data_IF_854619987842
#
_entry.id   IF_854619987842
#
_cell.length_a   1.000
_cell.length_b   1.000
_cell.length_c   1.000
_cell.angle_alpha   90.00
_cell.angle_beta   90.00
_cell.angle_gamma   90.00
#
_symmetry.space_group_name_H-M   'P 1'
#
loop_
_entity.id
_entity.type
_entity.pdbx_description
1 polymer ?
#
# COMPACT_ATOMS: atom_id res chain seq x y z
N UNK A 1 -24.09 24.36 13.50
CA UNK A 1 -24.39 23.68 14.72
C UNK A 1 -22.93 22.87 15.47
N UNK A 2 -22.31 23.65 16.09
CA UNK A 2 -20.94 22.53 16.81
C UNK A 2 -21.78 21.31 17.30
N UNK A 3 -21.13 20.26 17.39
CA UNK A 3 -21.14 19.21 17.40
C UNK A 3 -20.35 18.69 18.77
N UNK A 4 -21.15 19.17 20.15
CA UNK A 4 -19.57 18.67 20.95
C UNK A 4 -19.41 17.43 21.04
N UNK A 5 -18.06 17.32 21.04
CA UNK A 5 -17.31 16.14 20.87
C UNK A 5 -17.32 15.41 21.95
N UNK A 6 -17.59 14.22 22.25
CA UNK A 6 -17.66 13.60 23.47
C UNK A 6 -16.23 13.21 24.01
N UNK A 7 -16.02 13.46 24.96
CA UNK A 7 -14.42 13.42 25.71
C UNK A 7 -14.20 11.92 26.41
N UNK A 8 -12.90 11.50 26.75
CA UNK A 8 -12.55 10.67 26.87
C UNK A 8 -12.72 10.97 28.84
N UNK A 9 -13.26 11.84 29.26
CA UNK A 9 -13.59 12.39 30.45
C UNK A 9 -14.95 11.71 31.12
N UNK A 10 -15.29 12.09 30.31
CA UNK A 10 -17.04 11.95 29.81
C UNK A 10 -17.43 10.35 30.11
N UNK A 11 -16.79 9.73 29.08
CA UNK A 11 -16.81 8.04 29.13
C UNK A 11 -16.27 7.56 30.52
N UNK A 12 -15.36 8.56 31.22
CA UNK A 12 -14.83 7.83 32.01
C UNK A 12 -15.70 7.95 33.31
N UNK A 13 -16.62 8.95 33.62
CA UNK A 13 -18.01 9.14 34.13
C UNK A 13 -18.55 8.30 34.15
N UNK A 14 -18.95 8.21 32.49
CA UNK A 14 -19.90 7.07 32.75
C UNK A 14 -20.12 5.50 32.88
N UNK A 15 -19.04 5.19 32.91
CA UNK A 15 -18.53 4.20 32.89
C UNK A 15 -18.06 4.15 34.19
N UNK A 16 -17.92 4.60 35.15
CA UNK A 16 -17.11 4.62 36.97
C UNK A 16 -15.96 4.21 36.72
N UNK A 17 -15.16 4.71 35.54
CA UNK A 17 -13.53 3.99 35.85
C UNK A 17 -12.19 5.72 35.52
N UNK A 18 -11.84 5.06 35.81
CA UNK A 18 -10.44 6.38 35.33
C UNK A 18 -10.41 6.47 34.16
N UNK A 19 -10.20 7.71 33.69
CA UNK A 19 -9.92 7.52 32.27
C UNK A 19 -8.54 7.19 31.48
N UNK A 20 -7.56 6.45 32.36
CA UNK A 20 -6.55 6.07 32.05
C UNK A 20 -7.05 5.01 31.73
N UNK A 21 -8.11 3.95 32.33
CA UNK A 21 -8.65 2.46 32.19
C UNK A 21 -9.36 3.09 30.38
N UNK A 22 -10.16 4.25 30.46
CA UNK A 22 -10.72 4.21 29.04
C UNK A 22 -10.06 4.17 28.06
N UNK A 23 -9.15 5.30 28.25
CA UNK A 23 -7.91 5.30 26.96
C UNK A 23 -7.17 3.95 26.89
N UNK A 24 -6.80 3.29 28.13
CA UNK A 24 -6.42 1.75 27.54
C UNK A 24 -7.31 0.49 27.29
N UNK A 25 -8.70 1.10 27.30
CA UNK A 25 -9.36 -0.34 26.33
C UNK A 25 -10.04 0.22 24.77
N UNK A 26 -9.78 1.62 24.79
CA UNK A 26 -9.98 2.25 23.60
C UNK A 26 -8.56 2.19 22.41
N UNK A 27 -7.64 2.11 23.49
CA UNK A 27 -6.80 1.78 22.40
C UNK A 27 -6.18 0.03 22.58
N UNK A 28 -6.92 -0.75 22.87
CA UNK A 28 -6.86 -2.33 22.20
C UNK A 28 -5.65 -2.72 23.33
N UNK A 29 -5.38 -2.39 24.60
CA UNK A 29 -3.94 -2.59 25.60
C UNK A 29 -4.97 -3.65 26.39
N UNK A 30 -4.00 -4.65 27.16
CA UNK A 30 -4.18 -5.59 27.49
C UNK A 30 -4.25 -4.82 28.82
N UNK A 31 -4.88 -5.74 30.13
CA UNK A 31 -5.10 -5.83 31.72
C UNK A 31 -6.47 -4.87 32.47
N UNK A 32 -8.08 -5.32 31.45
CA UNK A 32 -9.27 -4.80 31.48
C UNK A 32 -10.27 -6.01 31.45
N UNK A 33 -10.75 -6.38 32.21
CA UNK A 33 -11.68 -7.28 32.17
C UNK A 33 -13.08 -7.26 31.26
N UNK A 34 -12.64 -8.62 30.62
CA UNK A 34 -13.76 -8.64 29.06
C UNK A 34 -14.85 -7.68 29.26
N UNK A 35 -16.01 -8.28 30.25
CA UNK A 35 -17.34 -6.96 30.70
C UNK A 35 -16.72 -5.50 30.72
N UNK A 36 -16.14 -5.32 31.20
CA UNK A 36 -15.67 -3.80 31.48
C UNK A 36 -15.10 -2.92 30.13
N UNK A 37 -14.60 -3.99 29.46
CA UNK A 37 -13.93 -3.38 28.01
C UNK A 37 -15.35 -3.37 27.30
N UNK A 38 -16.13 -4.32 27.35
CA UNK A 38 -17.35 -4.63 26.25
C UNK A 38 -17.92 -3.32 26.61
N UNK A 39 -18.15 -2.88 28.66
CA UNK A 39 -19.56 -1.57 29.02
C UNK A 39 -18.43 -0.74 28.23
N UNK A 40 -17.09 -0.12 28.12
CA UNK A 40 -16.78 0.95 27.56
C UNK A 40 -16.88 1.01 26.26
N UNK A 41 -16.53 -0.16 25.56
CA UNK A 41 -16.93 0.31 23.95
C UNK A 41 -18.22 0.57 23.60
N UNK A 42 -19.30 0.15 24.13
CA UNK A 42 -21.01 0.16 24.37
C UNK A 42 -21.06 1.70 24.85
N UNK A 43 -20.92 2.56 25.72
CA UNK A 43 -20.88 3.94 26.44
C UNK A 43 -20.17 4.84 25.17
N UNK A 44 -18.66 4.62 24.84
CA UNK A 44 -18.19 5.47 23.43
C UNK A 44 -19.09 5.26 22.46
N UNK A 45 -19.32 4.47 21.62
CA UNK A 45 -20.40 4.24 20.68
C UNK A 45 -21.75 4.89 21.02
N UNK A 46 -22.40 4.60 22.05
CA UNK A 46 -23.47 5.35 22.60
C UNK A 46 -23.50 6.87 22.69
N UNK A 47 -22.70 7.48 22.68
CA UNK A 47 -21.83 8.70 23.40
C UNK A 47 -21.26 8.99 21.80
N UNK A 48 -21.13 8.66 20.77
CA UNK A 48 -20.83 9.24 19.09
C UNK A 48 -19.47 9.44 19.86
N UNK A 49 -18.12 8.96 20.49
CA UNK A 49 -17.38 9.15 20.44
C UNK A 49 -16.49 8.18 19.63
N UNK A 50 -15.50 9.39 18.74
CA UNK A 50 -14.67 8.98 17.72
C UNK A 50 -13.22 9.11 18.38
N UNK A 51 -12.78 7.78 18.46
CA UNK A 51 -11.01 7.87 18.75
C UNK A 51 -10.33 9.08 17.68
N UNK A 52 -9.76 9.90 18.42
CA UNK A 52 -8.91 11.11 17.38
C UNK A 52 -7.31 10.48 17.45
N UNK A 53 -7.33 9.80 16.29
CA UNK A 53 -6.17 9.13 16.06
C UNK A 53 -5.07 10.15 15.44
N UNK A 54 -5.68 11.37 15.05
CA UNK A 54 -4.98 12.69 15.00
C UNK A 54 -4.07 12.98 16.12
N UNK A 55 -5.15 13.77 17.07
CA UNK A 55 -4.21 13.99 18.30
C UNK A 55 -3.61 12.79 18.92
N UNK A 56 -4.15 11.47 18.66
CA UNK A 56 -2.44 10.73 19.30
C UNK A 56 -1.34 10.54 18.65
N UNK A 57 -1.44 10.09 17.35
CA UNK A 57 -0.46 10.20 16.57
C UNK A 57 0.49 11.38 16.40
N UNK A 58 0.01 12.71 16.98
CA UNK A 58 0.81 14.26 17.01
C UNK A 58 1.97 13.87 18.06
N UNK A 59 1.40 12.89 19.67
CA UNK A 59 2.05 12.66 20.88
C UNK A 59 3.41 11.52 20.31
N UNK A 60 3.29 10.85 19.34
CA UNK A 60 4.42 9.63 18.80
C UNK A 60 5.40 10.48 17.95
N UNK A 61 6.31 9.73 17.75
CA UNK A 61 7.25 9.58 16.97
C UNK A 61 7.08 9.88 15.14
N UNK A 62 7.28 10.74 14.35
CA UNK A 62 6.61 10.89 13.46
C UNK A 62 7.15 9.35 12.32
N UNK A 63 6.40 9.07 11.76
CA UNK A 63 6.68 7.95 10.85
C UNK A 63 6.72 7.87 9.35
N UNK A 64 8.26 7.42 9.15
CA UNK A 64 8.85 8.16 7.98
C UNK A 64 8.58 6.99 6.70
N UNK A 65 8.11 7.37 5.60
CA UNK A 65 7.67 6.50 4.38
C UNK A 65 9.09 6.95 3.33
N UNK A 66 9.49 5.75 3.16
CA UNK A 66 9.83 6.33 1.57
C UNK A 66 8.75 5.80 0.52
N UNK A 67 8.99 6.78 -0.90
CA UNK A 67 8.32 6.33 -1.82
C UNK A 67 8.99 6.48 -3.40
N UNK A 68 8.98 5.62 -4.21
CA UNK A 68 9.49 5.63 -5.18
C UNK A 68 8.59 5.44 -6.46
N UNK A 69 8.03 6.29 -7.36
CA UNK A 69 7.62 6.50 -8.41
C UNK A 69 8.38 6.86 -9.42
N UNK A 70 8.18 6.09 -10.70
CA UNK A 70 8.28 7.44 -11.88
C UNK A 70 7.66 8.78 -12.17
N UNK A 71 8.83 9.52 -12.70
CA UNK A 71 7.73 10.89 -12.73
C UNK A 71 6.95 10.56 -13.97
N UNK A 72 5.60 11.44 -13.34
CA UNK A 72 4.67 11.74 -14.32
C UNK A 72 5.02 12.82 -14.90
N UNK A 73 5.21 12.92 -16.52
CA UNK A 73 5.39 13.49 -17.80
C UNK A 73 4.47 12.96 -18.86
N UNK A 74 4.08 14.44 -19.91
CA UNK A 74 3.54 14.34 -20.69
C UNK A 74 2.93 12.94 -21.58
N UNK A 75 4.33 11.56 -21.46
CA UNK A 75 4.34 10.81 -22.32
C UNK A 75 4.16 9.50 -21.28
N UNK A 76 3.62 9.67 -19.97
CA UNK A 76 3.42 8.62 -19.09
C UNK A 76 1.84 7.80 -19.27
N UNK A 77 1.75 6.92 -19.18
CA UNK A 77 0.56 6.03 -19.14
C UNK A 77 -0.71 6.54 -18.38
N UNK A 78 -1.27 6.27 -19.00
CA UNK A 78 -2.93 7.05 -17.91
C UNK A 78 -2.75 6.36 -16.47
N UNK A 79 -2.61 4.97 -16.85
CA UNK A 79 -2.52 4.29 -15.85
C UNK A 79 -1.73 4.70 -14.61
N UNK A 80 -0.26 4.52 -14.50
CA UNK A 80 0.90 5.29 -13.58
C UNK A 80 -0.14 7.11 -13.48
N UNK A 81 -0.59 7.76 -13.78
CA UNK A 81 -0.84 8.75 -13.78
C UNK A 81 -2.22 8.30 -12.81
N UNK A 82 -3.37 7.64 -13.22
CA UNK A 82 -4.07 7.35 -11.90
C UNK A 82 -3.87 6.12 -10.84
N UNK A 83 -2.80 5.99 -10.52
CA UNK A 83 -2.01 5.65 -9.07
C UNK A 83 -1.37 6.56 -8.26
N UNK A 84 -0.68 7.52 -9.63
CA UNK A 84 -0.28 8.71 -8.72
C UNK A 84 -1.54 9.52 -8.30
N UNK A 85 -2.42 9.58 -8.44
CA UNK A 85 -3.78 10.42 -8.16
C UNK A 85 -3.87 9.48 -7.33
N UNK A 86 -4.08 8.51 -7.00
CA UNK A 86 -4.54 7.76 -5.81
C UNK A 86 -3.34 7.79 -5.05
N UNK A 87 -2.26 7.42 -4.44
CA UNK A 87 -1.68 8.10 -4.21
C UNK A 87 -1.05 9.33 -3.30
N UNK A 88 -1.37 10.52 -4.10
CA UNK A 88 -1.65 11.55 -3.61
C UNK A 88 -2.94 12.32 -2.37
N UNK A 89 -4.00 11.43 -2.86
CA UNK A 89 -5.35 11.88 -2.57
C UNK A 89 -5.01 10.99 -1.24
N UNK A 90 -4.78 9.58 -1.02
CA UNK A 90 -4.70 9.12 0.37
C UNK A 90 -3.42 10.10 1.38
N UNK A 91 -2.46 10.30 0.62
CA UNK A 91 -1.59 10.89 1.80
C UNK A 91 -1.76 12.40 2.04
N UNK A 92 -2.94 12.67 1.46
CA UNK A 92 -3.28 14.21 2.14
C UNK A 92 -4.29 13.78 3.24
N UNK A 93 -5.27 12.65 3.14
CA UNK A 93 -6.07 11.70 3.98
C UNK A 93 -5.33 11.59 5.13
N UNK A 94 -3.66 11.21 4.95
CA UNK A 94 -3.08 10.36 6.40
C UNK A 94 -1.98 11.57 6.62
N UNK A 95 -1.85 12.33 6.24
CA UNK A 95 -0.76 13.38 6.78
C UNK A 95 -1.23 14.00 8.02
N UNK A 96 -2.84 14.16 8.41
CA UNK A 96 -2.25 14.89 9.72
C UNK A 96 -2.08 13.33 10.78
N UNK A 97 -2.33 12.26 10.70
CA UNK A 97 -1.49 10.93 11.30
C UNK A 97 0.00 10.96 11.65
N UNK A 98 0.36 12.46 11.01
CA UNK A 98 1.83 12.23 11.69
C UNK A 98 2.79 11.49 10.45
N UNK A 99 2.29 10.74 9.86
CA UNK A 99 3.43 10.03 8.91
C UNK A 99 3.99 11.16 7.62
N UNK A 100 5.01 11.19 7.50
CA UNK A 100 6.03 12.18 6.44
C UNK A 100 6.73 11.27 5.55
N UNK A 101 5.92 11.82 4.11
CA UNK A 101 6.58 10.66 2.97
C UNK A 101 8.08 11.54 2.50
N UNK A 102 9.13 11.35 1.89
CA UNK A 102 9.98 10.98 1.06
C UNK A 102 9.70 10.52 -0.35
N UNK A 103 9.41 11.18 -0.78
CA UNK A 103 9.58 10.62 -2.52
C UNK A 103 10.48 10.77 -3.22
N UNK A 104 10.71 9.57 -4.32
CA UNK A 104 12.12 9.84 -5.10
C UNK A 104 11.09 9.51 -6.57
N UNK A 105 12.19 9.72 -7.27
CA UNK A 105 11.50 9.73 -8.78
C UNK A 105 12.17 9.33 -10.01
N UNK A 106 11.98 8.45 -10.55
CA UNK A 106 12.88 7.74 -11.55
C UNK A 106 12.23 8.47 -13.09
N UNK A 107 12.62 8.47 -13.83
CA UNK A 107 12.53 8.52 -15.42
C UNK A 107 11.25 7.40 -16.01
N UNK A 108 10.16 7.80 -16.48
CA UNK A 108 9.44 7.05 -16.73
C UNK A 108 9.93 5.16 -17.81
N UNK A 109 11.03 6.09 -18.48
CA UNK A 109 11.43 5.31 -19.62
C UNK A 109 13.12 4.55 -18.77
N UNK A 110 13.49 4.82 -17.82
CA UNK A 110 13.97 4.19 -16.95
C UNK A 110 14.60 2.47 -17.32
N UNK A 111 14.86 2.46 -18.96
CA UNK A 111 15.26 0.78 -19.67
C UNK A 111 16.16 0.31 -19.07
N UNK A 112 16.91 1.00 -18.30
CA UNK A 112 18.29 0.18 -17.73
C UNK A 112 18.26 -0.23 -15.98
N UNK A 113 17.08 0.52 -15.68
CA UNK A 113 16.45 0.78 -13.80
C UNK A 113 17.90 1.39 -13.51
N UNK A 114 18.75 2.03 -14.13
CA UNK A 114 19.82 2.95 -13.40
C UNK A 114 19.44 4.03 -12.14
N UNK A 115 18.37 4.71 -12.82
CA UNK A 115 18.16 5.57 -11.62
C UNK A 115 16.67 5.06 -10.20
N UNK A 116 15.99 4.45 -11.28
CA UNK A 116 15.58 3.05 -9.63
C UNK A 116 16.06 2.85 -8.93
N UNK A 117 17.34 1.81 -9.12
CA UNK A 117 18.04 1.62 -8.54
C UNK A 117 19.09 2.21 -7.34
N UNK A 118 19.69 3.50 -8.14
CA UNK A 118 20.35 4.97 -7.31
C UNK A 118 18.94 5.00 -6.44
N UNK A 119 18.38 5.45 -6.40
CA UNK A 119 17.15 5.45 -5.59
C UNK A 119 16.96 4.46 -4.45
N UNK A 120 16.73 3.36 -4.76
CA UNK A 120 16.41 2.50 -3.60
C UNK A 120 18.08 1.99 -3.04
N UNK A 121 19.34 2.13 -3.63
CA UNK A 121 20.30 2.23 -2.97
C UNK A 121 20.89 3.53 -1.94
N UNK A 122 20.19 4.41 -2.54
CA UNK A 122 20.45 5.77 -1.37
C UNK A 122 19.39 5.42 -0.57
N UNK A 123 18.06 4.89 -0.09
CA UNK A 123 17.32 4.66 1.15
C UNK A 123 18.10 3.93 1.56
N UNK A 124 19.02 2.88 0.87
CA UNK A 124 19.25 1.47 1.90
C UNK A 124 20.64 2.15 2.38
N UNK A 125 21.38 3.29 1.83
CA UNK A 125 22.63 3.05 2.61
C UNK A 125 22.70 4.96 3.24
N UNK A 126 21.41 5.19 3.35
CA UNK A 126 20.90 6.39 4.65
C UNK A 126 21.42 6.02 5.56
N UNK A 127 22.71 6.69 6.76
CA UNK A 127 22.45 6.02 7.90
C UNK A 127 22.35 7.45 8.77
N UNK A 128 21.87 7.69 9.96
CA UNK A 128 21.62 5.82 10.45
C UNK A 128 20.09 5.88 9.31
N UNK A 129 19.57 4.71 9.41
CA UNK A 129 18.53 3.88 8.60
C UNK A 129 17.15 4.95 9.10
N UNK A 130 16.58 5.76 8.65
CA UNK A 130 15.30 6.82 8.98
C UNK A 130 13.72 6.33 8.98
N UNK A 131 13.81 5.10 8.08
CA UNK A 131 12.48 5.04 7.34
C UNK A 131 11.82 3.84 7.84
N UNK A 132 10.73 3.84 8.73
CA UNK A 132 9.76 2.94 8.91
C UNK A 132 8.73 2.67 7.66
N UNK A 133 8.89 2.64 6.34
CA UNK A 133 8.36 1.66 5.25
C UNK A 133 8.98 2.28 4.08
N UNK A 134 8.72 1.52 3.05
CA UNK A 134 9.04 1.83 1.63
C UNK A 134 8.33 1.19 0.71
N UNK A 135 7.89 2.21 0.17
CA UNK A 135 6.74 1.36 -0.69
C UNK A 135 7.49 1.85 -2.42
N UNK A 136 7.12 1.26 -3.50
CA UNK A 136 7.77 0.91 -4.64
C UNK A 136 7.06 1.09 -5.41
N UNK A 137 7.46 1.79 -6.88
CA UNK A 137 6.69 1.35 -8.11
C UNK A 137 7.64 1.07 -9.01
N UNK A 138 6.92 0.15 -9.72
CA UNK A 138 8.01 -0.48 -11.22
C UNK A 138 7.30 -1.11 -12.22
N UNK A 139 7.33 -0.58 -12.89
CA UNK A 139 6.00 -1.33 -14.49
C UNK A 139 6.60 -2.48 -14.72
N UNK A 140 8.04 -2.64 -15.13
CA UNK A 140 8.55 -3.86 -15.72
C UNK A 140 10.19 -3.75 -14.42
N UNK A 141 10.09 -4.78 -13.60
CA UNK A 141 11.12 -4.93 -12.93
C UNK A 141 11.97 -5.68 -13.68
N UNK A 142 12.04 -6.32 -15.17
CA UNK A 142 12.77 -7.19 -15.63
C UNK A 142 13.39 -8.50 -14.64
N UNK A 143 14.35 -8.71 -15.03
CA UNK A 143 15.20 -9.99 -14.92
C UNK A 143 16.05 -9.25 -13.74
N UNK A 144 15.95 -7.90 -13.75
CA UNK A 144 17.45 -7.43 -12.26
C UNK A 144 17.25 -7.94 -10.92
N UNK A 145 17.92 -8.86 -10.88
CA UNK A 145 18.22 -9.19 -9.35
C UNK A 145 18.78 -8.39 -8.48
N UNK A 146 19.19 -6.84 -9.15
CA UNK A 146 19.67 -6.15 -8.25
C UNK A 146 19.07 -5.34 -7.09
N UNK A 147 17.93 -4.99 -7.91
CA UNK A 147 16.73 -4.27 -6.93
C UNK A 147 16.13 -5.33 -5.64
N UNK A 148 16.29 -6.85 -5.97
CA UNK A 148 15.29 -7.70 -5.36
C UNK A 148 16.52 -7.87 -4.38
N UNK A 149 17.86 -7.98 -4.36
CA UNK A 149 18.94 -7.93 -3.23
C UNK A 149 18.91 -6.67 -2.46
N UNK A 150 18.06 -5.41 -2.86
CA UNK A 150 18.21 -4.11 -2.12
C UNK A 150 17.18 -4.62 -1.27
N UNK A 151 15.76 -4.55 -2.14
CA UNK A 151 14.53 -4.96 -0.82
C UNK A 151 14.84 -6.12 -0.08
N UNK A 152 15.08 -7.15 -0.47
CA UNK A 152 14.97 -8.35 0.76
C UNK A 152 15.99 -8.02 1.69
N UNK A 153 17.46 -6.93 1.63
CA UNK A 153 17.97 -6.32 2.66
C UNK A 153 17.09 -5.47 3.55
N UNK A 154 16.54 -4.87 3.27
CA UNK A 154 15.27 -3.78 3.60
C UNK A 154 14.67 -4.58 4.41
N UNK A 155 13.78 -5.56 4.11
CA UNK A 155 12.81 -6.42 4.92
C UNK A 155 13.51 -6.99 6.01
N UNK A 156 15.03 -7.52 5.44
CA UNK A 156 15.59 -8.20 6.47
C UNK A 156 16.28 -7.19 7.39
N UNK A 157 15.88 -6.01 7.97
CA UNK A 157 15.51 -5.02 9.00
C UNK A 157 14.77 -5.24 9.55
N UNK A 158 13.58 -5.36 9.05
CA UNK A 158 12.17 -5.45 9.85
C UNK A 158 11.29 -4.13 9.59
N UNK A 159 11.67 -3.81 7.97
CA UNK A 159 11.10 -2.63 7.22
C UNK A 159 10.26 -3.16 6.39
N UNK A 160 8.78 -2.90 6.59
CA UNK A 160 7.99 -3.49 5.56
C UNK A 160 8.14 -2.55 3.93
N UNK A 161 7.94 -3.40 3.31
CA UNK A 161 8.21 -3.01 1.84
C UNK A 161 6.63 -3.56 1.10
N UNK A 162 6.31 -2.19 0.57
CA UNK A 162 4.65 -2.39 -0.60
C UNK A 162 5.16 -2.25 -1.25
N UNK A 163 5.13 -3.28 -2.98
CA UNK A 163 5.63 -3.31 -4.04
C UNK A 163 3.74 -3.15 -4.57
N UNK A 164 4.18 -1.96 -5.76
CA UNK A 164 2.74 -1.77 -6.83
C UNK A 164 3.69 -2.34 -8.02
N UNK A 165 2.87 -3.33 -8.63
CA UNK A 165 2.42 -3.77 -9.80
C UNK A 165 3.34 -4.97 -9.85
N UNK A 166 3.84 -5.39 -10.02
CA UNK A 166 4.83 -6.80 -10.28
C UNK A 166 6.51 -7.05 -9.46
N UNK A 167 6.32 -7.89 -9.29
CA UNK A 167 7.76 -8.43 -8.53
C UNK A 167 8.34 -10.01 -8.99
N UNK A 168 9.84 -10.13 -8.82
CA UNK A 168 10.28 -11.53 -8.97
C UNK A 168 9.72 -11.84 -7.78
N UNK A 169 9.30 -13.66 -8.00
CA UNK A 169 8.89 -14.96 -7.32
C UNK A 169 10.17 -14.61 -5.66
N UNK A 170 11.17 -14.33 -6.08
CA UNK A 170 12.20 -14.13 -4.73
C UNK A 170 12.52 -13.02 -4.01
N UNK A 171 11.41 -12.13 -4.59
CA UNK A 171 11.11 -10.83 -3.86
C UNK A 171 10.84 -10.70 -2.66
N UNK A 172 10.90 -10.48 -1.39
CA UNK A 172 10.45 -10.33 -0.23
C UNK A 172 9.56 -9.03 -0.07
N UNK A 173 8.71 -8.97 0.18
CA UNK A 173 7.86 -7.92 1.01
C UNK A 173 6.25 -8.42 1.68
N UNK A 174 5.87 -7.05 2.16
CA UNK A 174 5.32 -7.00 3.17
C UNK A 174 3.65 -7.08 2.87
N UNK A 175 3.58 -6.65 1.18
CA UNK A 175 2.10 -6.38 0.64
C UNK A 175 2.71 -6.38 -1.16
N UNK A 176 1.95 -7.11 -1.62
CA UNK A 176 2.11 -6.56 -3.17
C UNK A 176 0.58 -6.48 -3.67
N UNK A 177 0.31 -5.34 -4.31
CA UNK A 177 -0.67 -4.47 -4.79
C UNK A 177 -0.54 -4.86 -6.68
N UNK A 178 -1.09 -5.37 -7.18
CA UNK A 178 -0.81 -5.10 -8.10
C UNK A 178 -2.08 -5.60 -9.43
N UNK A 179 -2.41 -5.71 -11.00
CA UNK A 179 -3.39 -6.71 -11.21
C UNK A 179 -3.54 -7.88 -11.56
N UNK A 180 -4.77 -8.51 -10.78
CA UNK A 180 -4.85 -10.14 -11.26
C UNK A 180 -5.07 -10.55 -12.64
N UNK A 181 -3.56 -10.91 -13.19
CA UNK A 181 -3.12 -11.07 -14.42
C UNK A 181 -4.38 -12.70 -14.93
N UNK A 182 -4.31 -13.23 -13.63
CA UNK A 182 -5.18 -14.75 -14.13
C UNK A 182 -6.45 -14.29 -14.36
N UNK A 183 -6.90 -13.83 -13.76
CA UNK A 183 -8.37 -13.11 -13.90
C UNK A 183 -8.50 -12.49 -14.98
N UNK A 184 -7.55 -11.59 -15.29
CA UNK A 184 -8.00 -10.54 -17.18
C UNK A 184 -7.63 -11.19 -18.06
N UNK A 185 -6.59 -12.55 -17.68
CA UNK A 185 -6.21 -13.49 -19.14
C UNK A 185 -7.91 -14.33 -19.36
N UNK A 186 -8.82 -15.05 -17.81
CA UNK A 186 -9.83 -15.43 -18.02
C UNK A 186 -11.46 -14.77 -18.84
N UNK A 187 -11.03 -13.64 -18.43
CA UNK A 187 -11.92 -12.27 -18.62
C UNK A 187 -11.90 -11.99 -20.11
N UNK A 188 -10.77 -12.42 -20.54
CA UNK A 188 -10.64 -12.04 -21.88
C UNK A 188 -10.92 -13.04 -22.64
N UNK A 189 -10.40 -14.45 -22.62
CA UNK A 189 -11.16 -15.86 -23.16
C UNK A 189 -12.57 -16.11 -22.76
N UNK A 190 -13.16 -15.85 -22.01
CA UNK A 190 -14.86 -15.58 -21.70
C UNK A 190 -15.00 -14.67 -22.95
N UNK A 191 -14.54 -12.67 -22.71
CA UNK A 191 -15.26 -12.18 -23.83
C UNK A 191 -15.57 -12.43 -25.01
N UNK A 192 -13.88 -13.18 -25.48
CA UNK A 192 -13.87 -14.04 -26.84
C UNK A 192 -14.71 -14.58 -27.25
N UNK A 193 -15.14 -16.00 -26.18
CA UNK A 193 -15.73 -16.80 -26.76
C UNK A 193 -17.09 -16.19 -26.67
N UNK A 194 -17.64 -15.39 -26.65
CA UNK A 194 -19.36 -14.67 -26.55
C UNK A 194 -19.16 -13.90 -27.73
N UNK A 195 -18.20 -13.27 -28.11
CA UNK A 195 -18.22 -12.18 -29.39
C UNK A 195 -17.70 -13.26 -30.85
N UNK A 196 -17.31 -14.15 -30.87
CA UNK A 196 -17.01 -15.31 -31.84
C UNK A 196 -18.08 -16.23 -31.57
N UNK A 197 -18.83 -16.62 -33.01
CA UNK A 197 -19.59 -17.37 -33.26
C UNK A 197 -19.02 -18.65 -34.51
N UNK A 198 -18.42 -19.71 -33.87
CA UNK A 198 -18.23 -20.64 -33.78
C UNK A 198 -17.21 -20.90 -34.33
N UNK A 199 -16.34 -21.73 -35.33
CA UNK A 199 -14.73 -22.27 -35.52
C UNK A 199 -14.26 -20.77 -36.13
N UNK A 200 -13.03 -20.38 -35.56
CA UNK A 200 -12.01 -19.29 -36.30
C UNK A 200 -10.85 -19.52 -35.94
N UNK A 201 -9.57 -18.59 -35.93
CA UNK A 201 -8.47 -18.23 -35.68
C UNK A 201 -8.23 -16.91 -35.14
N UNK A 202 -8.18 -17.09 -33.78
CA UNK A 202 -7.47 -16.12 -32.44
C UNK A 202 -6.29 -15.86 -32.86
N UNK A 203 -5.67 -14.48 -32.79
CA UNK A 203 -4.34 -14.02 -33.11
C UNK A 203 -3.88 -13.28 -32.10
N UNK A 204 -3.10 -13.40 -30.88
CA UNK A 204 -2.73 -12.94 -29.83
C UNK A 204 -1.53 -12.29 -29.70
N UNK A 205 -1.50 -10.71 -29.92
CA UNK A 205 -0.32 -9.70 -29.73
C UNK A 205 0.31 -9.49 -28.57
N UNK A 206 1.11 -10.24 -28.25
CA UNK A 206 2.05 -9.40 -26.97
C UNK A 206 2.90 -8.90 -26.58
N UNK A 207 3.43 -8.33 -25.55
CA UNK A 207 5.21 -7.69 -25.77
C UNK A 207 5.79 -9.29 -25.72
N UNK A 208 6.84 -8.85 -25.66
CA UNK A 208 8.14 -9.42 -26.12
C UNK A 208 8.68 -9.49 -24.97
N UNK A 209 8.16 -10.14 -23.92
CA UNK A 209 8.86 -9.51 -22.04
C UNK A 209 9.89 -10.62 -22.31
N UNK A 210 10.39 -10.40 -21.20
CA UNK A 210 11.34 -11.85 -20.39
C UNK A 210 10.51 -12.51 -19.49
N UNK A 211 9.50 -12.01 -19.29
CA UNK A 211 8.06 -12.88 -18.25
C UNK A 211 7.28 -12.65 -18.96
N UNK A 212 7.10 -14.00 -19.74
CA UNK A 212 5.68 -14.77 -20.46
C UNK A 212 4.35 -13.70 -20.10
N UNK A 213 3.51 -13.15 -20.85
CA UNK A 213 2.66 -12.05 -20.39
C UNK A 213 1.39 -13.39 -20.00
N UNK A 214 1.46 -13.05 -18.88
CA UNK A 214 0.70 -14.16 -17.98
C UNK A 214 -0.62 -14.24 -18.30
N UNK A 215 -1.28 -12.89 -18.62
CA UNK A 215 -2.64 -12.82 -18.92
C UNK A 215 -2.58 -13.91 -20.62
N UNK A 216 -1.87 -13.20 -21.37
CA UNK A 216 -1.64 -14.05 -23.10
C UNK A 216 -1.81 -15.31 -22.70
N UNK A 217 -0.91 -16.14 -21.60
CA UNK A 217 -0.84 -17.63 -21.85
C UNK A 217 -2.18 -18.06 -20.72
N UNK A 218 -2.42 -17.52 -19.63
CA UNK A 218 -4.36 -17.79 -19.44
C UNK A 218 -5.32 -18.12 -20.18
N UNK A 219 -4.89 -16.96 -21.23
CA UNK A 219 -6.16 -16.23 -22.28
C UNK A 219 -6.32 -17.47 -23.24
N UNK A 220 -4.88 -18.29 -23.65
CA UNK A 220 -4.80 -19.17 -24.49
C UNK A 220 -4.90 -20.45 -24.22
N UNK A 221 -5.21 -20.51 -22.86
CA UNK A 221 -5.16 -22.05 -22.15
C UNK A 221 -6.57 -21.68 -22.11
N UNK A 222 -7.73 -21.32 -21.89
CA UNK A 222 -8.87 -21.13 -21.41
C UNK A 222 -9.76 -20.70 -23.04
N UNK A 223 -9.23 -20.82 -23.99
CA UNK A 223 -9.62 -21.27 -25.30
C UNK A 223 -9.45 -21.82 -26.14
#
# INVERSE_FOLDING_TARGET
>A
MSRSTTTLKQIAETAGVSITTVHRVLNGKEGCGEQLRTRIMEIAKQQGYEINYVASSLRKKPIHIAVIFPKSDADSHLYVQEILNGYFQEREEVEPYNIIFQEYYYPAYDLESMVFLSCLNNIYQERPFRYDGVIVYKEDLGDDRRYTAILNRIMGKRIPVVILQKCRDDTQYSCLVGPDEELAGKMAAELMDKMTVGEGNIKIFSQDLPFADKNAAVFAEEL
#
